data_IF_049318034804
#
_entry.id   IF_049318034804
#
_cell.length_a   1.000
_cell.length_b   1.000
_cell.length_c   1.000
_cell.angle_alpha   90.00
_cell.angle_beta   90.00
_cell.angle_gamma   90.00
#
_symmetry.space_group_name_H-M   'P 1'
#
loop_
_entity.id
_entity.type
_entity.pdbx_description
1 polymer ?
#
# COMPACT_ATOMS: atom_id res chain seq x y z
N UNK A 1 -14.50 24.63 -14.17
CA UNK A 1 -13.81 23.77 -13.55
C UNK A 1 -12.93 22.97 -14.69
N UNK A 2 -11.27 22.81 -14.56
CA UNK A 2 -10.93 22.74 -15.85
C UNK A 2 -10.80 20.80 -15.68
N UNK A 3 -11.11 20.50 -16.70
CA UNK A 3 -11.28 19.35 -17.27
C UNK A 3 -9.84 18.23 -16.80
N UNK A 4 -9.99 17.59 -15.52
CA UNK A 4 -9.14 16.52 -15.40
C UNK A 4 -8.68 15.89 -16.68
N UNK A 5 -7.17 15.98 -16.60
CA UNK A 5 -6.59 15.27 -17.87
C UNK A 5 -6.82 14.09 -18.15
N UNK A 6 -7.39 13.52 -19.12
CA UNK A 6 -7.65 11.72 -19.32
C UNK A 6 -6.54 11.19 -19.20
N UNK A 7 -6.57 10.53 -18.21
CA UNK A 7 -5.16 9.30 -18.13
C UNK A 7 -5.24 8.16 -19.08
N UNK A 8 -5.98 8.47 -19.10
CA UNK A 8 -6.59 7.47 -20.60
C UNK A 8 -7.06 8.32 -21.66
N UNK A 9 -5.96 8.86 -22.43
CA UNK A 9 -6.57 9.64 -24.02
C UNK A 9 -7.27 8.94 -24.77
N UNK A 10 -8.71 9.42 -25.14
CA UNK A 10 -9.65 8.69 -26.40
C UNK A 10 -8.81 8.69 -27.78
N UNK A 11 -8.09 7.99 -27.37
CA UNK A 11 -7.07 7.75 -28.71
C UNK A 11 -6.27 5.91 -28.28
N UNK A 12 -6.55 5.43 -27.89
CA UNK A 12 -6.04 4.21 -27.52
C UNK A 12 -6.89 3.42 -29.04
N UNK A 13 -5.71 2.92 -29.80
CA UNK A 13 -6.09 2.44 -31.18
C UNK A 13 -7.03 1.00 -30.77
N UNK A 14 -7.72 1.12 -31.64
CA UNK A 14 -8.36 -0.61 -31.81
C UNK A 14 -7.45 -1.31 -31.66
N UNK A 15 -6.80 -1.61 -32.13
CA UNK A 15 -5.66 -2.36 -31.89
C UNK A 15 -4.75 -2.92 -30.64
N UNK A 16 -4.98 -2.10 -29.85
CA UNK A 16 -5.03 -2.16 -27.90
C UNK A 16 -6.40 -3.51 -27.70
N UNK A 17 -6.84 -3.12 -28.09
CA UNK A 17 -8.06 -4.35 -27.46
C UNK A 17 -7.83 -6.14 -27.61
N UNK A 18 -7.04 -6.06 -29.09
CA UNK A 18 -6.35 -7.49 -29.39
C UNK A 18 -4.91 -7.97 -29.26
N UNK A 19 -5.43 -8.66 -27.90
CA UNK A 19 -3.94 -9.70 -27.34
C UNK A 19 -4.46 -10.89 -27.56
N UNK A 20 -3.20 -11.28 -27.85
CA UNK A 20 -3.55 -13.38 -28.56
C UNK A 20 -3.98 -13.99 -27.24
N UNK A 21 -3.98 -13.58 -25.92
CA UNK A 21 -5.60 -14.31 -25.43
C UNK A 21 -6.59 -13.96 -25.52
N UNK A 22 -6.95 -12.52 -25.46
CA UNK A 22 -8.03 -12.11 -26.56
C UNK A 22 -8.40 -12.95 -27.63
N UNK A 23 -8.05 -12.80 -28.49
CA UNK A 23 -8.10 -13.38 -30.08
C UNK A 23 -8.13 -14.79 -29.43
N UNK A 24 -7.46 -15.72 -29.13
CA UNK A 24 -7.42 -17.06 -28.36
C UNK A 24 -8.97 -17.73 -27.92
N UNK A 25 -9.38 -16.56 -27.37
CA UNK A 25 -10.74 -17.01 -26.45
C UNK A 25 -12.36 -16.78 -27.94
N UNK A 26 -11.89 -15.64 -28.43
CA UNK A 26 -12.72 -15.08 -29.46
C UNK A 26 -13.21 -16.47 -30.45
N UNK A 27 -11.66 -17.00 -31.00
CA UNK A 27 -11.19 -18.11 -31.69
C UNK A 27 -11.94 -19.32 -31.17
N UNK A 28 -12.00 -19.39 -30.22
CA UNK A 28 -12.28 -21.29 -29.68
C UNK A 28 -13.94 -20.61 -29.19
N UNK A 29 -14.83 -19.64 -29.31
CA UNK A 29 -16.33 -19.07 -29.26
C UNK A 29 -17.03 -19.02 -30.58
N UNK A 30 -15.88 -19.26 -32.13
CA UNK A 30 -16.65 -19.45 -33.25
C UNK A 30 -17.34 -20.34 -33.54
N UNK A 31 -18.70 -20.11 -34.03
CA UNK A 31 -19.06 -21.34 -34.19
C UNK A 31 -19.55 -21.74 -35.72
N UNK A 32 -19.70 -22.90 -36.89
CA UNK A 32 -19.70 -23.00 -37.84
C UNK A 32 -20.41 -21.83 -38.85
N UNK A 33 -21.47 -21.81 -38.29
CA UNK A 33 -22.88 -20.63 -38.87
C UNK A 33 -22.11 -19.31 -38.87
N UNK A 34 -21.48 -18.61 -37.92
CA UNK A 34 -20.92 -17.42 -37.49
C UNK A 34 -19.76 -17.56 -38.75
N UNK A 35 -18.79 -18.22 -38.92
CA UNK A 35 -17.76 -18.59 -39.40
C UNK A 35 -17.82 -18.32 -41.26
N UNK A 36 -18.93 -19.03 -41.34
CA UNK A 36 -19.66 -18.65 -42.88
C UNK A 36 -19.85 -16.99 -43.21
N UNK A 37 -19.95 -16.44 -42.47
CA UNK A 37 -20.38 -14.72 -42.57
C UNK A 37 -19.04 -14.27 -42.40
N UNK A 38 -17.82 -14.74 -42.58
CA UNK A 38 -17.09 -13.82 -42.49
C UNK A 38 -15.93 -14.20 -43.66
N UNK A 39 -15.78 -13.18 -44.51
CA UNK A 39 -15.00 -13.84 -45.72
C UNK A 39 -12.98 -13.94 -45.04
N UNK A 40 -12.63 -14.84 -44.53
CA UNK A 40 -11.05 -14.94 -44.48
C UNK A 40 -10.21 -14.31 -44.99
N UNK A 41 -9.40 -13.40 -45.13
CA UNK A 41 -8.45 -12.98 -46.34
C UNK A 41 -7.15 -13.32 -45.53
N UNK A 42 -6.29 -13.82 -46.33
CA UNK A 42 -4.79 -13.93 -45.78
C UNK A 42 -4.01 -12.91 -45.42
N UNK A 43 -3.50 -12.68 -44.36
CA UNK A 43 -2.39 -11.12 -43.94
C UNK A 43 -1.45 -10.75 -45.14
N UNK A 44 -2.05 -9.52 -46.05
CA UNK A 44 -0.75 -8.98 -46.75
C UNK A 44 0.61 -7.81 -46.51
N UNK A 45 -0.55 -7.44 -44.91
CA UNK A 45 0.81 -6.86 -44.49
C UNK A 45 2.05 -7.01 -43.64
N UNK A 46 3.02 -6.77 -44.15
CA UNK A 46 4.58 -7.20 -43.47
C UNK A 46 4.37 -6.92 -42.14
N UNK A 47 4.76 -8.00 -40.98
CA UNK A 47 4.69 -7.91 -39.49
C UNK A 47 6.04 -6.65 -39.20
N UNK A 48 6.10 -5.96 -38.23
CA UNK A 48 6.71 -4.98 -37.67
C UNK A 48 6.85 -5.32 -36.51
N UNK A 49 7.78 -5.44 -36.05
CA UNK A 49 8.46 -6.06 -34.45
C UNK A 49 9.26 -5.15 -33.83
N UNK A 50 9.42 -5.26 -32.58
CA UNK A 50 10.26 -4.42 -32.01
C UNK A 50 10.98 -5.47 -31.21
N UNK A 51 12.93 -5.51 -30.81
CA UNK A 51 13.31 -6.56 -30.18
C UNK A 51 13.66 -5.02 -28.42
N UNK A 52 13.61 -5.86 -27.83
CA UNK A 52 13.75 -5.23 -26.27
C UNK A 52 14.73 -6.06 -25.75
N UNK A 53 15.65 -5.87 -24.31
CA UNK A 53 16.52 -6.58 -23.85
C UNK A 53 16.65 -6.03 -22.78
N UNK A 54 16.34 -6.76 -21.49
CA UNK A 54 15.50 -6.54 -20.41
C UNK A 54 16.44 -7.47 -19.15
N UNK A 55 16.54 -7.14 -18.03
CA UNK A 55 17.69 -7.69 -17.26
C UNK A 55 16.76 -8.01 -15.84
N UNK A 56 17.48 -9.47 -15.48
CA UNK A 56 16.69 -10.01 -14.33
C UNK A 56 16.29 -9.05 -13.31
N UNK A 57 15.51 -8.82 -12.53
CA UNK A 57 15.62 -8.05 -11.28
C UNK A 57 16.70 -8.18 -10.03
N UNK A 58 17.40 -6.98 -9.60
CA UNK A 58 18.06 -7.68 -8.35
C UNK A 58 17.48 -7.37 -7.48
N UNK A 59 17.14 -8.26 -6.09
CA UNK A 59 16.48 -8.21 -4.98
C UNK A 59 17.10 -7.87 -3.77
N UNK A 60 16.74 -6.84 -2.73
CA UNK A 60 17.76 -6.15 -2.08
C UNK A 60 16.70 -6.41 -0.85
N UNK A 61 17.02 -6.90 0.04
CA UNK A 61 16.58 -6.81 1.51
C UNK A 61 17.12 -6.30 2.90
N UNK A 62 16.10 -6.07 3.94
CA UNK A 62 16.46 -5.58 5.31
C UNK A 62 15.30 -5.14 5.96
N UNK A 63 15.55 -4.53 7.19
CA UNK A 63 14.36 -3.90 8.08
C UNK A 63 14.56 -2.73 8.28
N UNK A 64 13.59 -2.09 7.72
CA UNK A 64 13.53 -0.42 8.24
C UNK A 64 12.78 0.51 9.69
N UNK A 65 13.83 0.90 10.03
CA UNK A 65 12.90 1.50 11.55
C UNK A 65 12.29 3.20 10.93
N UNK A 66 11.54 3.39 11.31
CA UNK A 66 10.77 4.87 10.66
C UNK A 66 10.43 5.59 12.30
N UNK A 67 11.11 6.59 12.28
CA UNK A 67 11.21 7.73 13.04
C UNK A 67 10.42 8.87 13.40
N UNK A 68 9.89 9.67 12.13
CA UNK A 68 8.87 10.08 11.92
C UNK A 68 7.22 9.69 12.03
N UNK A 69 6.86 10.26 12.69
CA UNK A 69 4.72 10.35 12.69
C UNK A 69 4.63 10.86 11.33
N UNK A 70 4.68 11.79 10.80
CA UNK A 70 4.56 12.53 9.06
C UNK A 70 4.69 12.35 8.14
N UNK A 71 5.52 10.48 7.95
CA UNK A 71 5.94 9.98 7.30
C UNK A 71 4.98 8.32 6.38
N UNK A 72 4.58 8.15 5.33
CA UNK A 72 4.09 7.12 4.62
C UNK A 72 4.95 5.94 4.35
N UNK A 73 4.08 5.12 4.64
CA UNK A 73 5.40 3.87 4.29
C UNK A 73 5.59 3.71 2.64
N UNK A 74 4.18 3.98 1.83
CA UNK A 74 4.36 4.10 0.19
C UNK A 74 4.25 5.45 -0.32
N UNK A 75 4.43 6.09 -1.06
CA UNK A 75 4.22 7.43 -1.93
C UNK A 75 2.18 7.76 -1.96
N UNK A 76 1.80 8.07 -1.41
CA UNK A 76 0.50 8.10 -0.66
C UNK A 76 0.12 9.95 -1.35
N UNK A 77 -1.09 9.88 -2.36
CA UNK A 77 -2.22 11.33 -2.88
C UNK A 77 -2.93 11.60 -2.28
N UNK A 78 -3.86 12.63 -1.22
CA UNK A 78 -4.80 12.85 -0.58
C UNK A 78 -5.81 12.51 -2.01
N UNK A 79 -5.52 12.94 -3.42
CA UNK A 79 -6.20 12.60 -4.55
C UNK A 79 -5.61 12.30 -5.63
N UNK A 80 -6.26 11.96 -6.84
CA UNK A 80 -5.49 11.67 -8.22
C UNK A 80 -5.37 13.38 -8.93
N UNK A 81 -5.48 14.20 -8.08
CA UNK A 81 -5.28 15.88 -8.54
C UNK A 81 -4.01 16.22 -7.89
N UNK A 82 -3.66 15.80 -6.87
CA UNK A 82 -2.35 16.42 -5.76
C UNK A 82 -1.19 15.47 -6.06
N UNK A 83 -0.18 16.06 -6.94
CA UNK A 83 0.96 15.14 -7.09
C UNK A 83 1.58 14.44 -5.75
N UNK A 84 2.37 13.64 -5.89
CA UNK A 84 2.57 12.52 -4.86
C UNK A 84 3.88 13.53 -4.61
N UNK A 85 4.18 13.77 -3.23
CA UNK A 85 5.06 14.61 -2.46
C UNK A 85 6.21 13.90 -2.95
N UNK A 86 7.49 14.40 -3.82
CA UNK A 86 8.12 12.97 -4.13
C UNK A 86 9.36 12.68 -3.06
N UNK A 87 9.71 11.58 -2.62
CA UNK A 87 10.88 11.52 -1.49
C UNK A 87 10.23 11.50 -0.26
N UNK A 88 8.68 11.30 -0.32
CA UNK A 88 8.19 11.53 1.38
C UNK A 88 7.86 10.33 1.52
N UNK A 89 8.29 8.97 1.55
CA UNK A 89 7.61 7.94 1.70
C UNK A 89 8.75 6.94 2.16
N UNK A 90 9.04 5.70 3.28
CA UNK A 90 9.66 5.34 3.65
C UNK A 90 10.42 4.33 2.32
N UNK A 91 9.83 4.24 1.31
CA UNK A 91 9.52 3.24 0.41
C UNK A 91 11.13 4.10 -0.63
N UNK A 92 10.46 5.09 -1.10
CA UNK A 92 10.95 6.25 -1.75
C UNK A 92 12.84 6.78 -1.27
N UNK A 93 12.49 6.87 0.26
CA UNK A 93 13.99 6.50 0.72
C UNK A 93 14.98 5.85 1.21
N UNK A 94 14.19 4.73 1.29
CA UNK A 94 15.02 3.51 1.04
C UNK A 94 15.80 3.48 -0.52
N UNK A 95 14.85 3.15 -1.42
CA UNK A 95 14.72 3.13 -3.25
C UNK A 95 15.85 3.93 -3.81
N UNK A 96 15.50 5.58 -3.07
CA UNK A 96 16.86 6.43 -3.78
C UNK A 96 18.30 6.02 -4.17
N UNK A 97 18.93 5.58 -3.31
CA UNK A 97 20.46 5.36 -3.47
C UNK A 97 20.78 4.05 -4.13
N UNK A 98 19.60 3.25 -4.34
CA UNK A 98 19.61 2.13 -5.01
C UNK A 98 19.39 2.22 -6.31
N UNK A 99 18.53 2.79 -6.63
CA UNK A 99 18.15 3.31 -8.15
C UNK A 99 19.17 4.21 -8.79
N UNK A 100 19.95 5.01 -7.98
CA UNK A 100 20.80 5.85 -8.26
C UNK A 100 21.89 5.05 -8.47
N UNK A 101 22.41 3.92 -7.94
CA UNK A 101 23.11 2.87 -8.59
C UNK A 101 22.94 1.67 -9.29
N UNK A 102 22.13 1.31 -9.52
CA UNK A 102 21.98 0.51 -10.17
C UNK A 102 21.04 0.92 -11.69
N UNK A 103 21.04 2.14 -11.58
CA UNK A 103 20.17 2.75 -13.01
C UNK A 103 18.70 1.88 -13.26
N UNK A 104 18.16 1.45 -12.51
CA UNK A 104 16.73 -0.01 -12.73
C UNK A 104 15.64 1.58 -13.25
N UNK A 105 14.53 1.02 -13.96
CA UNK A 105 13.30 1.08 -15.14
C UNK A 105 12.31 1.63 -13.91
N UNK A 106 12.44 0.78 -12.79
CA UNK A 106 11.22 0.88 -11.92
C UNK A 106 11.71 0.12 -10.70
N UNK A 107 10.70 0.24 -9.67
CA UNK A 107 11.12 -0.28 -8.28
C UNK A 107 10.07 -0.90 -7.42
N UNK A 108 9.75 -2.03 -7.10
CA UNK A 108 9.04 -2.72 -6.33
C UNK A 108 9.10 -3.20 -5.05
N UNK A 109 8.30 -2.22 -4.36
CA UNK A 109 8.39 -2.28 -2.80
C UNK A 109 7.82 -3.67 -1.95
N UNK A 110 7.93 -4.34 -0.93
CA UNK A 110 7.70 -5.19 -0.97
C UNK A 110 7.88 -5.35 0.78
N UNK A 111 6.91 -5.47 1.90
CA UNK A 111 6.90 -4.75 3.07
C UNK A 111 6.35 -6.15 3.82
N UNK A 112 6.54 -6.27 5.12
CA UNK A 112 5.77 -7.64 6.07
C UNK A 112 4.92 -6.70 7.13
N UNK A 113 3.86 -6.17 6.39
CA UNK A 113 2.72 -5.50 6.62
C UNK A 113 3.03 -4.22 6.90
N UNK A 114 2.29 -3.14 6.96
CA UNK A 114 2.41 -1.96 7.18
C UNK A 114 1.87 -0.63 8.57
N UNK A 115 2.55 0.24 9.19
CA UNK A 115 1.85 0.76 9.78
C UNK A 115 1.58 2.67 9.36
N UNK A 116 0.34 2.84 10.06
CA UNK A 116 -0.15 4.17 9.80
C UNK A 116 0.73 5.62 9.76
N UNK A 117 0.45 6.68 8.74
CA UNK A 117 1.22 7.87 8.71
C UNK A 117 2.10 8.49 9.92
N UNK A 118 1.16 8.76 10.99
CA UNK A 118 1.10 8.85 12.36
C UNK A 118 1.92 7.70 13.63
N UNK A 119 2.54 6.34 13.03
CA UNK A 119 2.61 5.51 13.81
C UNK A 119 4.23 5.68 13.23
N UNK A 120 5.27 5.60 14.68
CA UNK A 120 6.67 4.66 14.72
C UNK A 120 6.92 3.48 14.46
N UNK A 121 8.36 2.97 13.87
CA UNK A 121 8.33 1.67 13.39
C UNK A 121 10.04 1.43 13.99
N UNK A 122 9.92 1.28 15.25
CA UNK A 122 11.18 1.09 16.19
C UNK A 122 11.85 -0.55 16.39
N UNK A 123 12.89 -0.57 17.43
CA UNK A 123 13.13 -2.07 17.44
C UNK A 123 14.14 -2.22 16.43
N UNK A 124 13.87 -3.59 15.94
CA UNK A 124 14.79 -4.39 14.79
C UNK A 124 14.62 -3.57 13.61
N UNK A 125 13.14 -3.03 13.49
CA UNK A 125 12.17 -2.69 12.59
C UNK A 125 11.63 -3.41 11.25
N UNK A 126 11.11 -3.01 10.27
CA UNK A 126 9.77 -3.95 9.86
C UNK A 126 10.90 -4.60 8.62
N UNK A 127 10.28 -6.22 8.17
CA UNK A 127 11.35 -6.31 7.21
C UNK A 127 10.59 -6.09 5.65
N UNK A 128 11.65 -5.86 4.47
CA UNK A 128 11.01 -5.45 3.35
C UNK A 128 11.83 -5.60 2.44
N UNK A 129 11.54 -6.35 1.15
CA UNK A 129 12.16 -6.66 -0.15
C UNK A 129 12.08 -5.44 -1.25
N UNK A 130 13.18 -4.89 -2.10
CA UNK A 130 12.74 -4.16 -2.99
C UNK A 130 13.34 -5.00 -4.11
N UNK A 131 12.34 -5.20 -5.29
CA UNK A 131 12.59 -5.43 -6.24
C UNK A 131 13.77 -4.37 -7.29
N UNK A 132 14.58 -4.16 -7.92
CA UNK A 132 14.82 -3.18 -8.95
C UNK A 132 14.93 -3.92 -9.96
N UNK A 133 14.07 -3.69 -10.69
CA UNK A 133 13.42 -4.14 -11.92
C UNK A 133 14.29 -3.40 -13.24
N UNK A 134 14.29 -4.65 -14.26
CA UNK A 134 15.33 -3.74 -15.42
C UNK A 134 16.76 -2.89 -14.99
N UNK A 135 17.67 -3.15 -13.87
CA UNK A 135 18.62 -2.59 -14.08
C UNK A 135 19.74 -2.26 -15.30
N UNK A 136 20.13 -1.56 -15.20
CA UNK A 136 21.06 -1.16 -16.48
C UNK A 136 22.77 -0.96 -15.74
N UNK A 137 23.21 -1.11 -14.46
CA UNK A 137 23.99 -1.28 -14.09
C UNK A 137 24.26 -2.38 -12.98
N UNK A 138 24.84 -3.58 -13.17
CA UNK A 138 24.79 -4.85 -12.22
C UNK A 138 25.98 -4.99 -11.54
N UNK A 139 27.41 -4.32 -12.10
CA UNK A 139 28.70 -4.83 -11.61
C UNK A 139 28.42 -4.41 -9.82
N UNK A 140 27.63 -3.41 -9.38
CA UNK A 140 28.12 -3.25 -7.77
C UNK A 140 27.75 -4.21 -7.21
N UNK A 141 26.61 -5.04 -7.42
CA UNK A 141 25.67 -5.79 -7.17
C UNK A 141 25.95 -7.07 -7.24
N UNK A 142 27.26 -7.50 -8.05
CA UNK A 142 27.83 -8.67 -8.12
C UNK A 142 29.29 -9.04 -7.77
N UNK A 143 29.60 -10.71 -7.25
CA UNK A 143 31.06 -10.93 -7.07
C UNK A 143 31.42 -10.45 -5.32
N UNK A 144 32.80 -10.27 -5.76
CA UNK A 144 33.41 -9.23 -4.35
C UNK A 144 33.03 -7.86 -4.10
N UNK A 145 32.40 -6.77 -5.20
CA UNK A 145 31.80 -5.51 -5.08
C UNK A 145 30.55 -5.63 -4.36
N UNK A 146 29.69 -6.69 -3.94
CA UNK A 146 28.24 -6.67 -3.42
C UNK A 146 28.76 -6.02 -2.14
N UNK A 147 29.41 -6.35 -1.47
CA UNK A 147 29.06 -6.25 -0.02
C UNK A 147 29.80 -4.51 0.64
N UNK A 148 30.95 -4.72 -0.23
CA UNK A 148 30.92 -3.53 -0.57
C UNK A 148 30.43 -2.09 -0.59
N UNK A 149 29.70 -2.35 -1.73
CA UNK A 149 28.17 -1.36 -2.06
C UNK A 149 27.16 -1.39 -1.27
N UNK A 150 26.41 -2.42 -0.59
CA UNK A 150 25.91 -2.66 0.19
C UNK A 150 26.20 -1.95 1.42
N UNK A 151 26.89 -2.21 2.04
CA UNK A 151 27.60 -0.99 3.09
C UNK A 151 28.17 0.29 3.23
N UNK A 152 28.17 0.87 1.77
CA UNK A 152 27.73 1.67 1.42
C UNK A 152 26.87 2.74 1.26
N UNK A 153 25.93 2.06 0.67
CA UNK A 153 24.29 2.46 0.70
C UNK A 153 23.98 2.24 2.22
N UNK A 154 24.20 1.44 2.65
CA UNK A 154 23.53 1.40 3.97
C UNK A 154 24.04 2.32 4.93
N UNK A 155 24.92 2.70 4.56
CA UNK A 155 25.35 4.52 5.78
C UNK A 155 24.99 5.30 4.90
N UNK A 156 24.48 5.83 3.67
CA UNK A 156 24.00 6.48 3.67
C UNK A 156 22.66 6.89 3.56
N UNK A 157 21.91 5.44 3.59
CA UNK A 157 20.57 5.50 4.32
C UNK A 157 20.39 5.80 6.01
N UNK A 158 21.47 5.23 6.76
CA UNK A 158 21.54 5.52 8.16
C UNK A 158 21.66 7.08 8.40
N UNK A 159 22.60 7.58 6.97
CA UNK A 159 22.20 9.30 7.54
C UNK A 159 21.00 9.75 7.95
N UNK A 160 20.18 9.32 7.23
CA UNK A 160 18.68 10.07 6.95
C UNK A 160 18.05 10.15 8.51
N UNK A 161 17.31 11.77 8.86
CA UNK A 161 16.74 11.80 10.09
C UNK A 161 15.64 10.68 10.16
N UNK A 162 15.02 10.53 9.21
CA UNK A 162 13.22 9.84 9.24
C UNK A 162 13.38 8.28 9.46
N UNK A 163 14.30 7.80 8.91
CA UNK A 163 14.50 6.16 8.56
C UNK A 163 15.89 6.05 8.88
N UNK A 164 16.51 4.79 9.53
CA UNK A 164 17.25 4.32 9.66
C UNK A 164 17.24 2.48 9.10
N UNK A 165 18.10 1.79 8.80
CA UNK A 165 18.11 0.09 8.77
C UNK A 165 18.82 0.07 10.05
N UNK A 166 17.41 -1.30 10.18
CA UNK A 166 17.22 -2.31 11.45
C UNK A 166 18.23 -3.08 11.36
N UNK A 167 18.59 -3.92 10.13
CA UNK A 167 19.70 -4.76 9.72
C UNK A 167 20.22 -4.43 8.52
N UNK A 168 21.35 -5.18 8.05
CA UNK A 168 22.35 -5.19 7.21
C UNK A 168 21.26 -5.31 5.91
N UNK A 169 21.46 -4.39 4.79
CA UNK A 169 21.00 -4.82 3.58
C UNK A 169 21.76 -6.35 2.96
N UNK A 170 20.78 -6.89 2.20
CA UNK A 170 21.47 -8.24 1.62
C UNK A 170 20.87 -8.50 0.51
N UNK A 171 21.52 -8.99 -0.31
CA UNK A 171 21.02 -9.86 -1.79
C UNK A 171 20.09 -11.01 -1.39
N UNK A 172 18.65 -11.05 -2.07
CA UNK A 172 18.06 -12.33 -2.07
C UNK A 172 17.20 -12.68 -2.80
N UNK A 173 16.82 -14.36 -3.28
CA UNK A 173 16.19 -14.75 -3.97
C UNK A 173 14.64 -14.43 -3.88
N UNK A 174 13.77 -14.37 -4.76
CA UNK A 174 12.57 -14.39 -5.44
C UNK A 174 11.75 -15.41 -4.16
N UNK A 175 12.15 -16.35 -4.50
CA UNK A 175 11.49 -17.05 -3.65
C UNK A 175 11.74 -16.87 -2.23
N UNK A 176 12.90 -16.05 -1.34
CA UNK A 176 13.04 -15.39 -0.36
C UNK A 176 12.44 -14.22 -0.19
N UNK A 177 12.07 -13.63 -1.66
CA UNK A 177 11.07 -12.41 -1.29
C UNK A 177 9.71 -12.86 -1.09
N UNK A 178 8.94 -14.14 -1.21
CA UNK A 178 7.78 -14.75 -1.56
C UNK A 178 7.52 -14.77 0.24
N UNK A 179 8.20 -15.40 0.80
CA UNK A 179 8.24 -15.52 2.34
C UNK A 179 8.04 -14.38 3.48
N UNK A 180 7.90 -12.94 2.44
CA UNK A 180 7.44 -12.08 3.59
C UNK A 180 6.40 -11.47 3.52
N UNK A 181 5.41 -12.64 2.06
CA UNK A 181 4.02 -12.00 1.87
C UNK A 181 3.56 -13.44 2.73
N UNK A 182 3.72 -14.26 2.43
CA UNK A 182 3.21 -15.61 3.07
C UNK A 182 3.11 -15.50 4.14
N UNK A 183 3.93 -15.15 5.48
CA UNK A 183 4.03 -15.49 6.82
C UNK A 183 3.48 -13.96 7.47
N UNK A 184 3.14 -12.94 6.83
CA UNK A 184 2.99 -12.06 7.02
C UNK A 184 1.40 -11.76 8.44
N UNK A 185 0.78 -12.72 8.20
CA UNK A 185 -0.77 -13.06 9.02
C UNK A 185 -0.30 -14.10 9.48
N UNK A 186 1.04 -14.12 9.96
CA UNK A 186 1.13 -15.34 11.38
C UNK A 186 1.74 -14.89 13.08
N UNK A 187 2.67 -13.54 12.18
CA UNK A 187 3.55 -13.00 13.14
C UNK A 187 2.64 -12.25 14.35
N UNK A 188 3.10 -12.35 15.35
CA UNK A 188 3.14 -11.39 16.73
C UNK A 188 4.07 -10.23 15.96
N UNK A 189 3.33 -9.03 16.59
CA UNK A 189 3.82 -7.67 16.84
C UNK A 189 3.21 -7.41 18.22
N UNK A 190 4.90 -6.88 18.33
CA UNK A 190 4.78 -5.94 20.10
C UNK A 190 4.33 -4.09 19.46
N UNK A 191 3.84 -4.00 20.63
CA UNK A 191 3.82 -2.31 20.37
C UNK A 191 3.82 -1.60 21.54
N UNK A 192 4.35 -0.32 21.86
CA UNK A 192 4.06 0.71 22.90
C UNK A 192 2.76 1.62 22.54
N UNK A 193 1.77 2.25 23.08
CA UNK A 193 0.81 2.47 22.63
C UNK A 193 1.01 3.57 24.19
N UNK A 194 0.77 5.15 23.82
CA UNK A 194 0.79 6.41 24.86
C UNK A 194 -0.57 6.53 24.51
N UNK A 195 -1.28 6.26 26.30
CA UNK A 195 -2.53 6.39 25.81
C UNK A 195 -3.28 7.71 27.00
N UNK A 196 -4.58 8.24 26.96
CA UNK A 196 -5.18 9.34 27.58
C UNK A 196 -6.17 8.51 28.06
N UNK A 197 -6.74 8.93 29.29
CA UNK A 197 -7.86 8.62 29.90
C UNK A 197 -8.27 9.90 30.20
N UNK A 198 -9.45 10.06 30.55
CA UNK A 198 -10.48 11.00 31.37
C UNK A 198 -10.44 11.05 32.63
N UNK A 199 -10.24 9.30 33.45
CA UNK A 199 -9.77 9.21 34.98
C UNK A 199 -8.56 9.27 35.24
N UNK A 200 -8.45 9.22 36.07
CA UNK A 200 -7.09 8.96 36.68
C UNK A 200 -6.95 7.59 37.01
N UNK A 201 -5.51 7.12 36.54
CA UNK A 201 -5.44 5.77 36.49
C UNK A 201 -4.12 5.34 37.36
N UNK A 202 -4.75 4.23 38.81
CA UNK A 202 -3.64 4.10 40.04
C UNK A 202 -3.63 2.82 39.76
N UNK A 203 -1.76 2.61 39.47
CA UNK A 203 -1.56 1.89 39.51
C UNK A 203 -1.39 -0.07 39.85
N UNK A 204 -2.25 0.33 40.55
CA UNK A 204 -3.19 -1.44 41.24
C UNK A 204 -4.09 -1.51 39.99
N UNK A 205 -4.68 -0.78 39.91
CA UNK A 205 -5.88 -1.08 38.68
C UNK A 205 -4.69 -1.68 37.21
N UNK A 206 -4.38 -1.07 36.76
CA UNK A 206 -3.26 -1.30 35.93
C UNK A 206 -2.31 -2.62 35.77
N UNK A 207 -2.23 -3.03 37.53
CA UNK A 207 -1.42 -4.63 37.74
C UNK A 207 -2.11 -5.59 37.20
N UNK A 208 -3.63 -5.05 37.85
CA UNK A 208 -4.62 -6.05 37.53
C UNK A 208 -5.17 -6.08 36.37
N UNK A 209 -5.45 -4.87 35.15
CA UNK A 209 -4.90 -5.57 33.82
C UNK A 209 -3.81 -5.98 33.40
N UNK A 210 -3.01 -6.09 33.43
CA UNK A 210 -1.51 -6.94 33.31
C UNK A 210 -1.47 -8.68 33.46
N UNK A 211 -2.58 -8.23 34.73
CA UNK A 211 -2.84 -10.44 35.31
C UNK A 211 -4.17 -10.42 34.65
N UNK A 212 -4.63 -10.20 33.57
CA UNK A 212 -5.70 -10.52 32.88
C UNK A 212 -5.46 -10.91 31.40
N UNK A 213 -3.92 -10.99 30.90
CA UNK A 213 -3.40 -11.43 29.62
C UNK A 213 -3.43 -12.60 30.07
N UNK A 214 -3.45 -13.78 29.25
CA UNK A 214 -4.12 -13.63 27.64
C UNK A 214 -5.20 -13.27 27.78
N UNK A 215 -5.24 -12.34 26.69
CA UNK A 215 -6.93 -11.71 26.44
C UNK A 215 -7.40 -11.97 24.66
N UNK A 216 -8.75 -12.82 25.05
CA UNK A 216 -9.26 -12.87 23.63
C UNK A 216 -9.98 -11.26 23.29
N UNK A 217 -10.18 -10.71 21.87
CA UNK A 217 -10.54 -9.92 21.60
C UNK A 217 -11.35 -10.12 20.45
N UNK A 218 -12.44 -9.74 19.92
CA UNK A 218 -13.52 -9.69 18.69
C UNK A 218 -13.12 -8.12 18.43
N UNK A 219 -12.54 -7.88 17.24
CA UNK A 219 -12.80 -6.81 16.79
C UNK A 219 -13.43 -6.94 15.15
N UNK A 220 -14.63 -5.80 15.10
CA UNK A 220 -14.95 -5.56 13.75
C UNK A 220 -13.94 -4.96 12.83
N UNK A 221 -14.27 -4.99 11.52
CA UNK A 221 -13.36 -4.23 10.93
C UNK A 221 -13.48 -3.19 11.31
N UNK A 222 -12.33 -2.12 11.19
CA UNK A 222 -12.35 -0.37 11.55
C UNK A 222 -13.30 0.17 11.01
N UNK A 223 -14.15 0.78 11.30
CA UNK A 223 -15.17 1.89 10.28
C UNK A 223 -13.88 3.06 9.69
N UNK A 224 -13.10 3.04 9.57
CA UNK A 224 -12.05 3.89 8.65
C UNK A 224 -11.60 3.05 7.31
N UNK A 225 -11.56 1.46 7.84
CA UNK A 225 -11.35 0.31 6.95
C UNK A 225 -12.44 0.06 5.90
N UNK A 226 -13.74 0.04 6.59
CA UNK A 226 -14.79 -0.11 6.05
C UNK A 226 -15.12 1.00 5.05
N UNK A 227 -14.90 2.27 4.89
CA UNK A 227 -15.18 3.20 4.38
C UNK A 227 -14.01 3.43 3.06
N UNK A 228 -12.96 2.84 3.63
CA UNK A 228 -12.53 2.83 2.15
C UNK A 228 -12.33 1.78 1.68
N UNK A 229 -12.42 0.64 2.18
CA UNK A 229 -13.29 -0.75 1.04
C UNK A 229 -14.43 -0.43 0.24
N UNK A 230 -15.75 0.30 0.95
CA UNK A 230 -16.77 0.39 0.22
C UNK A 230 -16.64 1.66 -1.01
N UNK A 231 -15.38 2.44 -0.50
CA UNK A 231 -15.36 3.63 -1.87
C UNK A 231 -14.08 2.79 -2.47
N UNK A 232 -13.46 1.73 -2.38
CA UNK A 232 -12.58 0.54 -3.69
C UNK A 232 -13.54 0.48 -3.97
N UNK A 233 -14.62 -0.54 -3.45
CA UNK A 233 -15.86 -1.11 -4.09
C UNK A 233 -16.72 -0.38 -4.84
N UNK A 234 -16.84 1.08 -4.36
CA UNK A 234 -17.92 1.89 -5.52
C UNK A 234 -16.81 2.44 -6.49
N UNK A 235 -15.83 2.56 -6.65
CA UNK A 235 -14.65 2.93 -8.00
C UNK A 235 -14.45 1.68 -8.51
N UNK A 236 -14.05 0.58 -8.19
CA UNK A 236 -14.53 -0.77 -8.63
C UNK A 236 -15.77 -0.96 -9.90
N UNK A 237 -16.66 -0.26 -8.94
CA UNK A 237 -17.94 -0.41 -9.59
C UNK A 237 -18.33 0.86 -10.34
N UNK A 238 -17.76 1.32 -9.99
CA UNK A 238 -18.16 2.79 -11.30
C UNK A 238 -16.91 2.52 -12.86
N UNK A 239 -15.78 1.50 -12.26
CA UNK A 239 -15.04 1.35 -13.26
C UNK A 239 -15.41 0.71 -14.30
N UNK A 240 -16.03 -0.82 -13.66
CA UNK A 240 -16.91 -1.97 -14.55
C UNK A 240 -17.75 -1.23 -15.01
N UNK A 241 -19.12 -0.38 -14.68
CA UNK A 241 -19.89 0.66 -14.97
C UNK A 241 -19.69 1.23 -16.34
N UNK A 242 -18.49 2.08 -16.06
CA UNK A 242 -17.53 2.86 -17.16
C UNK A 242 -16.74 1.84 -18.38
N UNK A 243 -16.21 0.73 -17.92
CA UNK A 243 -16.41 0.11 -19.06
C UNK A 243 -17.40 -0.75 -19.69
N UNK A 244 -18.55 -0.87 -18.97
CA UNK A 244 -19.76 -1.58 -19.30
C UNK A 244 -20.41 -0.60 -20.55
N UNK A 245 -20.09 0.72 -20.11
CA UNK A 245 -21.37 2.15 -20.58
C UNK A 245 -19.88 2.90 -21.89
N UNK A 246 -18.68 2.03 -21.71
CA UNK A 246 -17.48 2.90 -22.62
C UNK A 246 -18.03 0.70 -24.05
N UNK A 247 -18.26 -0.06 -23.62
CA UNK A 247 -18.82 -0.79 -24.55
C UNK A 247 -19.59 -0.37 -25.06
N UNK A 248 -20.93 0.01 -24.66
CA UNK A 248 -22.32 0.30 -24.38
C UNK A 248 -21.86 1.61 -25.76
N UNK A 249 -21.41 2.66 -25.56
CA UNK A 249 -20.50 3.60 -26.04
C UNK A 249 -19.99 3.16 -26.82
N UNK A 250 -19.08 2.31 -27.32
CA UNK A 250 -18.06 1.57 -28.18
C UNK A 250 -19.18 0.97 -29.69
N UNK A 251 -20.43 0.23 -29.08
CA UNK A 251 -21.57 -0.41 -30.12
C UNK A 251 -22.23 0.36 -30.08
N UNK A 252 -22.58 1.95 -29.67
CA UNK A 252 -23.42 2.92 -30.01
C UNK A 252 -22.88 3.85 -30.82
N UNK A 253 -21.38 3.87 -30.28
CA UNK A 253 -20.81 4.56 -31.39
C UNK A 253 -20.43 4.25 -32.71
N UNK A 254 -20.76 2.82 -33.14
CA UNK A 254 -20.59 2.14 -34.35
C UNK A 254 -22.01 2.49 -35.02
N UNK A 255 -23.53 2.83 -33.87
CA UNK A 255 -24.37 3.00 -33.95
C UNK A 255 -24.50 4.52 -34.69
N UNK A 256 -24.15 5.32 -33.80
CA UNK A 256 -23.93 6.69 -34.09
C UNK A 256 -22.96 7.57 -35.21
N UNK A 257 -21.90 6.60 -35.80
CA UNK A 257 -21.77 7.39 -36.92
C UNK A 257 -23.09 6.71 -37.51
N UNK A 258 -23.40 6.18 -37.82
CA UNK A 258 -24.74 6.29 -38.29
C UNK A 258 -26.21 7.29 -37.99
N UNK A 259 -25.63 7.77 -36.98
CA UNK A 259 -27.14 9.02 -36.52
C UNK A 259 -26.63 10.13 -35.88
N UNK A 260 -25.39 10.02 -35.62
CA UNK A 260 -25.49 11.71 -35.05
C UNK A 260 -25.08 12.80 -36.73
N UNK A 261 -25.69 13.02 -37.04
CA UNK A 261 -26.11 14.16 -37.94
C UNK A 261 -27.28 14.70 -36.91
N UNK A 262 -26.80 15.22 -35.83
CA UNK A 262 -28.55 15.84 -35.15
C UNK A 262 -28.17 15.86 -33.87
N UNK A 263 -27.11 16.86 -33.77
CA UNK A 263 -27.14 18.10 -32.82
C UNK A 263 -27.09 18.19 -31.25
N UNK A 264 -26.06 18.47 -30.44
CA UNK A 264 -25.84 18.96 -29.49
C UNK A 264 -26.50 20.31 -28.76
N UNK A 265 -26.66 20.67 -27.66
CA UNK A 265 -25.90 21.72 -26.60
C UNK A 265 -26.98 21.70 -25.20
N UNK A 266 -26.19 21.82 -24.44
CA UNK A 266 -25.85 22.54 -23.08
C UNK A 266 -27.09 22.99 -21.71
N UNK A 267 -26.42 23.06 -20.60
CA UNK A 267 -25.35 23.30 -19.60
C UNK A 267 -25.76 23.45 -17.81
N UNK A 268 -25.29 22.63 -16.95
CA UNK A 268 -24.64 23.75 -16.12
C UNK A 268 -24.91 23.39 -14.49
N UNK A 269 -24.27 23.44 -13.51
CA UNK A 269 -23.89 23.79 -12.21
C UNK A 269 -24.63 24.10 -11.08
N UNK A 270 -24.01 23.90 -9.55
CA UNK A 270 -23.17 24.27 -8.88
C UNK A 270 -23.20 24.30 -7.50
N UNK A 271 -21.98 24.62 -7.10
CA UNK A 271 -21.31 24.04 -5.53
C UNK A 271 -22.38 24.76 -4.29
N UNK A 272 -22.18 24.51 -2.67
CA UNK A 272 -21.34 24.91 -1.94
C UNK A 272 -21.56 24.43 -0.50
N UNK A 273 -21.16 24.89 1.11
CA UNK A 273 -19.63 25.16 1.17
C UNK A 273 -19.96 25.07 2.90
N UNK A 274 -18.37 24.45 3.55
CA UNK A 274 -17.69 25.52 4.85
C UNK A 274 -18.45 25.20 6.06
N UNK A 275 -17.68 24.72 7.42
CA UNK A 275 -17.07 25.42 8.57
C UNK A 275 -16.95 24.71 10.21
N UNK A 276 -15.72 24.51 10.54
CA UNK A 276 -15.10 25.48 11.83
C UNK A 276 -15.51 24.25 12.88
N UNK A 277 -14.70 24.99 14.11
CA UNK A 277 -12.87 24.39 14.89
C UNK A 277 -13.45 24.54 16.03
N UNK A 278 -12.16 23.49 17.22
CA UNK A 278 -11.39 24.40 17.81
C UNK A 278 -10.75 23.70 18.64
N UNK A 279 -9.05 23.83 19.78
CA UNK A 279 -8.36 23.14 20.55
C UNK A 279 -8.38 23.61 21.94
N UNK A 280 -8.19 22.77 22.47
CA UNK A 280 -7.82 23.05 24.00
C UNK A 280 -6.82 21.92 24.41
N UNK A 281 -6.21 22.83 25.69
CA UNK A 281 -4.92 22.69 26.50
C UNK A 281 -5.27 21.25 27.38
N UNK A 282 -4.50 20.67 27.86
CA UNK A 282 -4.47 19.93 28.81
C UNK A 282 -3.63 20.02 29.61
N UNK A 283 -3.82 19.43 31.26
CA UNK A 283 -3.23 19.23 32.56
C UNK A 283 -2.36 17.91 32.94
N UNK A 284 -1.65 17.76 33.58
CA UNK A 284 -0.86 16.83 34.11
C UNK A 284 -1.87 15.36 34.70
N UNK A 285 -1.29 14.29 34.57
CA UNK A 285 -1.45 13.00 34.85
C UNK A 285 -2.76 12.13 34.79
N UNK A 286 -3.23 12.00 33.55
CA UNK A 286 -3.96 11.85 32.46
C UNK A 286 -3.67 10.47 31.50
N UNK A 287 -2.39 10.32 31.67
CA UNK A 287 -1.56 9.24 30.36
C UNK A 287 -0.50 8.59 31.17
N UNK A 288 -0.61 7.66 30.04
CA UNK A 288 -0.06 6.20 30.55
C UNK A 288 0.65 5.80 29.30
N UNK A 289 1.87 5.02 29.69
CA UNK A 289 2.41 4.25 28.50
C UNK A 289 2.41 2.57 28.55
N UNK A 290 2.05 2.03 27.69
CA UNK A 290 1.18 1.03 27.88
C UNK A 290 2.01 -0.04 26.67
N UNK A 291 2.91 -0.96 27.15
CA UNK A 291 3.77 -1.99 26.24
C UNK A 291 2.06 -3.26 25.59
N UNK A 292 2.39 -3.48 24.59
CA UNK A 292 1.45 -4.71 24.54
C UNK A 292 1.64 -5.54 22.84
N UNK A 293 1.53 -6.85 23.38
CA UNK A 293 1.62 -7.68 22.56
C UNK A 293 0.62 -8.44 21.68
N UNK A 294 0.48 -8.37 20.42
CA UNK A 294 -0.42 -8.89 19.64
C UNK A 294 -0.25 -10.13 18.58
N UNK A 295 -1.01 -10.69 18.11
CA UNK A 295 -1.54 -11.39 17.26
C UNK A 295 -1.61 -10.64 15.92
N UNK A 296 -1.33 -11.06 14.42
CA UNK A 296 -1.26 -10.20 13.79
C UNK A 296 -3.06 -9.86 13.13
N UNK A 297 -2.86 -8.90 12.44
CA UNK A 297 -4.11 -8.38 11.85
C UNK A 297 -4.68 -7.99 13.18
N UNK A 298 -4.20 -7.60 14.36
CA UNK A 298 -4.92 -6.57 16.04
C UNK A 298 -4.93 -5.60 15.27
N UNK A 299 -5.86 -4.10 15.41
CA UNK A 299 -6.33 -3.18 15.45
C UNK A 299 -6.25 -2.59 16.83
N UNK A 300 -4.93 -1.92 16.79
CA UNK A 300 -4.20 -1.48 18.17
C UNK A 300 -5.02 -0.71 18.51
N UNK A 301 -5.61 0.32 18.06
CA UNK A 301 -6.36 2.25 18.12
C UNK A 301 -7.82 1.71 18.60
N UNK A 302 -8.24 1.14 18.03
CA UNK A 302 -9.32 0.24 18.24
C UNK A 302 -9.32 -0.70 19.93
N UNK A 303 -8.67 -1.79 19.58
CA UNK A 303 -8.61 -2.35 20.98
C UNK A 303 -8.49 -0.95 22.28
N UNK A 304 -7.93 0.07 22.25
CA UNK A 304 -7.74 1.18 23.09
C UNK A 304 -8.98 1.97 23.53
N UNK A 305 -9.18 2.64 22.25
CA UNK A 305 -10.71 3.44 22.40
C UNK A 305 -12.28 2.77 22.35
N UNK A 306 -11.85 1.37 22.04
CA UNK A 306 -13.08 0.39 21.55
C UNK A 306 -13.93 0.43 20.61
N UNK A 307 -13.85 1.75 19.58
CA UNK A 307 -14.40 1.76 18.16
C UNK A 307 -16.10 1.90 18.17
N UNK A 308 -16.40 2.47 19.49
CA UNK A 308 -18.04 2.76 20.05
C UNK A 308 -18.46 1.31 19.99
N UNK A 309 -17.86 0.66 20.37
CA UNK A 309 -18.15 -0.57 21.20
C UNK A 309 -18.04 -1.98 19.85
N UNK A 310 -17.47 -1.61 18.90
CA UNK A 310 -17.12 -2.82 17.73
C UNK A 310 -16.07 -3.29 18.16
N UNK A 311 -15.23 -3.51 19.08
CA UNK A 311 -14.16 -4.07 19.58
C UNK A 311 -14.46 -4.38 20.93
N UNK A 312 -14.38 -5.95 21.76
CA UNK A 312 -14.94 -6.07 22.82
C UNK A 312 -14.05 -7.27 23.40
N UNK A 313 -13.18 -7.49 24.65
CA UNK A 313 -13.10 -6.12 25.42
C UNK A 313 -12.24 -5.37 24.88
N UNK A 314 -12.28 -4.04 24.71
CA UNK A 314 -11.94 -2.77 24.74
C UNK A 314 -10.66 -2.53 25.93
N UNK A 315 -9.53 -1.68 25.66
CA UNK A 315 -9.17 -0.98 27.14
C UNK A 315 -9.93 0.09 28.07
N UNK A 316 -11.41 0.26 27.09
CA UNK A 316 -12.34 1.57 27.70
C UNK A 316 -12.99 0.28 28.49
N UNK A 317 -13.32 -0.75 28.23
CA UNK A 317 -14.48 -1.80 28.76
C UNK A 317 -13.57 -2.62 30.02
N UNK A 318 -11.99 -2.61 29.88
CA UNK A 318 -11.48 -3.64 31.16
C UNK A 318 -11.25 -2.40 32.34
N UNK A 319 -11.00 -0.86 31.87
CA UNK A 319 -10.70 -0.01 32.66
C UNK A 319 -12.12 0.28 33.73
N UNK A 320 -13.38 -0.33 33.13
CA UNK A 320 -14.90 0.13 33.46
C UNK A 320 -14.76 1.78 33.48
N UNK A 321 -14.17 2.13 32.35
CA UNK A 321 -14.31 3.55 31.90
C UNK A 321 -15.55 3.87 30.48
N UNK A 322 -16.24 4.84 30.35
CA UNK A 322 -17.39 5.25 29.38
C UNK A 322 -16.51 5.21 28.11
N UNK A 323 -17.01 4.42 26.68
CA UNK A 323 -16.42 4.82 25.26
C UNK A 323 -16.00 6.30 24.82
N UNK A 324 -15.31 6.46 24.43
CA UNK A 324 -14.54 7.61 24.02
C UNK A 324 -13.86 8.59 25.51
N UNK A 325 -13.69 7.87 26.34
CA UNK A 325 -13.00 8.89 27.45
C UNK A 325 -11.69 8.49 27.78
N UNK A 326 -11.49 6.85 26.84
CA UNK A 326 -9.78 6.61 26.79
C UNK A 326 -9.39 6.53 24.91
N UNK A 327 -8.49 6.75 24.85
CA UNK A 327 -7.83 7.01 23.97
C UNK A 327 -6.49 7.23 23.32
N UNK A 328 -5.94 6.94 22.22
CA UNK A 328 -4.12 6.92 22.36
C UNK A 328 -4.13 7.65 21.70
N UNK A 329 -2.58 8.89 22.11
CA UNK A 329 -2.21 9.73 21.15
C UNK A 329 -1.10 9.43 21.08
N UNK A 330 -0.62 8.68 21.19
CA UNK A 330 0.79 7.87 19.97
C UNK A 330 0.72 6.62 19.87
N UNK A 331 1.52 5.31 18.50
CA UNK A 331 1.59 4.18 18.72
C UNK A 331 2.75 3.68 18.02
N UNK A 332 3.36 3.29 18.59
CA UNK A 332 4.64 3.12 18.55
C UNK A 332 4.96 1.08 17.73
N UNK A 333 5.49 0.88 16.96
CA UNK A 333 5.44 -1.03 17.02
C UNK A 333 7.29 -0.61 17.14
N UNK A 334 7.29 -1.80 18.07
CA UNK A 334 8.58 -2.23 18.65
C UNK A 334 9.23 -3.35 18.24
N UNK A 335 8.16 -4.24 17.52
CA UNK A 335 8.91 -5.47 17.03
C UNK A 335 7.93 -6.06 16.12
N UNK A 336 8.71 -6.82 15.14
CA UNK A 336 7.64 -7.65 14.11
C UNK A 336 8.29 -8.88 14.36
N UNK A 337 8.13 -9.87 15.18
CA UNK A 337 8.43 -11.15 15.42
C UNK A 337 8.64 -12.48 14.05
N UNK A 338 9.77 -11.74 13.70
CA UNK A 338 10.21 -12.47 12.16
C UNK A 338 11.96 -12.57 12.27
N UNK A 339 12.03 -13.49 12.00
CA UNK A 339 13.74 -13.81 11.59
C UNK A 339 13.58 -13.47 10.39
N UNK A 340 14.45 -12.20 9.79
CA UNK A 340 14.32 -11.80 8.34
C UNK A 340 15.40 -10.57 7.99
N UNK A 341 15.63 -10.51 7.29
CA UNK A 341 16.33 -11.38 6.03
C UNK A 341 17.03 -12.58 6.48
N UNK A 342 17.21 -13.64 5.59
CA UNK A 342 17.60 -14.62 6.08
C UNK A 342 19.16 -14.45 6.22
N UNK A 343 19.70 -15.12 7.08
CA UNK A 343 21.28 -15.05 6.98
C UNK A 343 22.00 -16.09 6.11
N UNK A 344 21.49 -17.24 5.24
CA UNK A 344 22.42 -16.95 4.55
C UNK A 344 22.49 -16.31 2.57
N UNK A 345 23.14 -15.69 2.93
CA UNK A 345 23.81 -15.06 1.04
C UNK A 345 23.57 -16.14 0.50
N UNK A 346 23.12 -15.56 -0.67
CA UNK A 346 23.35 -16.28 -1.96
C UNK A 346 24.55 -17.05 -2.16
N UNK A 347 24.54 -18.72 -2.24
CA UNK A 347 25.54 -19.16 -2.99
C UNK A 347 25.39 -18.89 -4.39
#
# INVERSE_FOLDING_TARGET
MPKRRRRFGGGMPLESLYNKARVAVILSKLRKENMASYAMKSPTQQCTYSIAFEREPILIASRYRKFSRNLPQSPWTASDDIPKVPGNSVSEKLTKELVKETKCESTRFIASGREDIDVRMLGTGRPFALQLINPHLTAPFCGEKLQESLKRIEAEINSQRDIALGAPLRRISVKQAEMLTCTQDEKRKCYTAYCYSSERLDEKVLDELASKVPLEIVQKTPLENERILAEYEREQEAADKELEERLAELMDAMIQECEEHKKHIEHEFHNTDINSATFGTYPVNKKSLRRLETQAGTYVKEFVHGDFGRTRPSLADLLRIEHGEVDILHLDVENVCMEWPPESNFD
#
